data_IF_428392820957
#
_entry.id   IF_428392820957
#
_cell.length_a   1.000
_cell.length_b   1.000
_cell.length_c   1.000
_cell.angle_alpha   90.00
_cell.angle_beta   90.00
_cell.angle_gamma   90.00
#
_symmetry.space_group_name_H-M   'P 1'
#
loop_
_entity.id
_entity.type
_entity.pdbx_description
1 polymer ?
2 non-polymer ?
3 non-polymer ?
4 non-polymer ?
5 non-polymer ?
6 water ?
#
# COMPACT_ATOMS: atom_id res chain seq x y z
CA UNK A 4 -4.37 7.65 -15.08
C UNK A 4 -3.81 7.05 -16.36
N UNK A 5 -4.14 7.67 -17.49
CA UNK A 5 -3.66 7.18 -18.78
C UNK A 5 -2.17 7.48 -18.95
N UNK A 6 -1.79 8.74 -18.72
CA UNK A 6 -0.40 9.14 -18.88
C UNK A 6 0.50 8.29 -18.01
N UNK A 7 0.07 7.98 -16.80
CA UNK A 7 0.89 7.26 -15.84
C UNK A 7 0.66 5.77 -15.85
N UNK A 8 -0.16 5.26 -16.76
CA UNK A 8 -0.53 3.84 -16.72
C UNK A 8 0.70 2.96 -16.69
N UNK A 9 1.68 3.25 -17.55
CA UNK A 9 2.87 2.42 -17.63
C UNK A 9 3.70 2.51 -16.35
N UNK A 10 3.87 3.71 -15.81
CA UNK A 10 4.52 3.87 -14.51
C UNK A 10 3.81 3.06 -13.44
N UNK A 11 2.48 3.15 -13.37
CA UNK A 11 1.73 2.36 -12.39
C UNK A 11 1.96 0.86 -12.59
N UNK A 12 1.97 0.40 -13.83
CA UNK A 12 2.26 -1.00 -14.13
C UNK A 12 3.61 -1.40 -13.58
N UNK A 13 4.62 -0.56 -13.79
CA UNK A 13 5.96 -0.86 -13.29
C UNK A 13 5.96 -0.96 -11.78
N UNK A 14 5.25 -0.05 -11.10
CA UNK A 14 5.18 -0.12 -9.64
C UNK A 14 4.52 -1.42 -9.20
N UNK A 15 3.41 -1.77 -9.84
CA UNK A 15 2.67 -2.98 -9.46
C UNK A 15 3.49 -4.24 -9.73
N UNK A 16 4.16 -4.30 -10.87
CA UNK A 16 4.92 -5.48 -11.25
C UNK A 16 6.10 -5.69 -10.33
N UNK A 17 6.56 -4.64 -9.64
CA UNK A 17 7.67 -4.73 -8.72
C UNK A 17 7.28 -5.23 -7.34
N UNK A 18 6.00 -5.43 -7.07
CA UNK A 18 5.54 -5.97 -5.80
C UNK A 18 5.56 -7.49 -5.92
N UNK A 19 6.36 -8.21 -5.13
CA UNK A 19 6.46 -9.66 -5.36
C UNK A 19 5.14 -10.39 -5.32
N UNK A 20 4.23 -10.00 -4.43
CA UNK A 20 2.94 -10.67 -4.35
C UNK A 20 2.14 -10.54 -5.64
N UNK A 21 2.41 -9.51 -6.45
CA UNK A 21 1.66 -9.26 -7.67
C UNK A 21 2.37 -9.69 -8.94
N UNK A 22 3.65 -10.08 -8.87
CA UNK A 22 4.46 -10.13 -10.09
C UNK A 22 4.14 -11.32 -10.99
N UNK A 23 3.31 -12.26 -10.55
CA UNK A 23 2.87 -13.35 -11.40
C UNK A 23 1.44 -13.19 -11.89
N UNK A 24 0.78 -12.07 -11.60
CA UNK A 24 -0.60 -11.90 -11.99
C UNK A 24 -0.71 -11.71 -13.51
N UNK A 25 -1.82 -12.10 -14.11
CA UNK A 25 -1.98 -11.87 -15.54
C UNK A 25 -1.83 -10.40 -15.89
N UNK A 26 -1.24 -10.14 -17.06
CA UNK A 26 -1.04 -8.78 -17.53
C UNK A 26 -2.31 -7.96 -17.48
N UNK A 27 -3.43 -8.54 -17.91
CA UNK A 27 -4.68 -7.80 -17.95
C UNK A 27 -5.13 -7.40 -16.55
N UNK A 28 -4.92 -8.28 -15.57
CA UNK A 28 -5.29 -7.97 -14.20
C UNK A 28 -4.44 -6.83 -13.65
N UNK A 29 -3.14 -6.87 -13.91
CA UNK A 29 -2.28 -5.76 -13.50
C UNK A 29 -2.72 -4.46 -14.16
N UNK A 30 -3.08 -4.50 -15.45
CA UNK A 30 -3.53 -3.30 -16.13
C UNK A 30 -4.79 -2.75 -15.48
N UNK A 31 -5.73 -3.64 -15.15
CA UNK A 31 -6.95 -3.18 -14.49
C UNK A 31 -6.67 -2.68 -13.08
N UNK A 32 -5.71 -3.27 -12.38
CA UNK A 32 -5.34 -2.73 -11.07
C UNK A 32 -4.75 -1.33 -11.21
N UNK A 33 -3.91 -1.14 -12.22
CA UNK A 33 -3.36 0.19 -12.48
C UNK A 33 -4.46 1.20 -12.72
N UNK A 34 -5.55 0.78 -13.36
CA UNK A 34 -6.66 1.68 -13.68
C UNK A 34 -7.43 2.09 -12.44
N UNK A 35 -7.42 1.29 -11.38
CA UNK A 35 -8.21 1.58 -10.19
C UNK A 35 -7.39 2.17 -9.06
N UNK A 36 -6.05 2.20 -9.16
CA UNK A 36 -5.21 2.82 -8.16
C UNK A 36 -5.61 4.28 -7.98
N UNK A 37 -5.54 4.75 -6.75
CA UNK A 37 -5.72 6.16 -6.45
C UNK A 37 -4.40 6.71 -5.93
N UNK A 38 -4.07 7.93 -6.32
CA UNK A 38 -2.91 8.61 -5.75
C UNK A 38 -3.35 9.42 -4.55
N UNK A 39 -2.60 9.32 -3.46
CA UNK A 39 -2.88 10.09 -2.26
C UNK A 39 -1.59 10.76 -1.83
N UNK A 40 -1.72 11.95 -1.26
CA UNK A 40 -0.59 12.75 -0.84
C UNK A 40 -0.64 12.94 0.67
N UNK A 41 0.53 12.95 1.28
CA UNK A 41 0.67 13.13 2.71
C UNK A 41 1.77 14.13 2.99
N UNK A 42 1.63 14.83 4.10
CA UNK A 42 2.64 15.79 4.54
C UNK A 42 3.52 15.15 5.61
N UNK A 43 4.70 15.72 5.80
CA UNK A 43 5.61 15.24 6.82
C UNK A 43 4.88 15.14 8.15
N UNK A 44 5.02 13.97 8.80
CA UNK A 44 4.45 13.75 10.10
C UNK A 44 3.05 13.15 10.09
N UNK A 45 2.40 13.10 8.93
CA UNK A 45 1.07 12.54 8.83
C UNK A 45 1.13 11.03 8.90
N UNK A 46 0.23 10.44 9.67
CA UNK A 46 0.14 8.98 9.73
C UNK A 46 -0.62 8.50 8.52
N UNK A 47 0.03 7.69 7.72
CA UNK A 47 -0.64 7.04 6.60
C UNK A 47 -1.40 5.83 7.10
N UNK A 48 -0.79 5.08 7.99
CA UNK A 48 -1.42 4.00 8.75
C UNK A 48 -1.14 4.26 10.23
N UNK A 49 -2.17 4.07 11.04
CA UNK A 49 -2.08 4.16 12.49
C UNK A 49 -2.22 2.77 13.09
N UNK A 50 -1.23 2.35 13.86
CA UNK A 50 -1.29 1.07 14.53
C UNK A 50 -2.54 1.00 15.40
N UNK A 51 -3.25 -0.11 15.33
CA UNK A 51 -4.48 -0.29 16.09
C UNK A 51 -5.73 0.08 15.34
N UNK A 52 -5.61 0.84 14.27
CA UNK A 52 -6.76 1.06 13.42
C UNK A 52 -7.09 -0.23 12.67
N UNK A 53 -8.28 -0.26 12.10
CA UNK A 53 -8.64 -1.26 11.11
C UNK A 53 -8.71 -0.58 9.75
N UNK A 54 -8.10 -1.20 8.75
CA UNK A 54 -8.09 -0.64 7.42
C UNK A 54 -8.12 -1.71 6.36
N UNK A 55 -8.38 -1.26 5.13
CA UNK A 55 -8.53 -2.17 4.00
C UNK A 55 -7.68 -1.71 2.82
N UNK A 56 -6.68 -0.86 3.02
CA UNK A 56 -5.90 -0.33 1.93
C UNK A 56 -4.43 -0.77 1.99
N UNK A 57 -3.87 -0.95 0.80
CA UNK A 57 -2.48 -1.28 0.51
C UNK A 57 -1.88 -0.09 -0.23
N UNK A 58 -0.60 0.17 0.04
CA UNK A 58 0.10 1.37 -0.41
C UNK A 58 1.41 1.01 -1.11
N UNK A 59 1.66 1.69 -2.23
CA UNK A 59 2.98 1.72 -2.86
C UNK A 59 3.46 3.15 -2.85
N UNK A 60 4.69 3.37 -2.42
CA UNK A 60 5.24 4.72 -2.36
C UNK A 60 5.71 5.14 -3.75
N UNK A 61 5.16 6.24 -4.26
CA UNK A 61 5.64 6.78 -5.52
C UNK A 61 6.49 8.02 -5.35
N UNK A 62 6.47 8.64 -4.16
CA UNK A 62 7.31 9.78 -3.87
C UNK A 62 7.54 9.86 -2.38
N UNK A 63 8.78 10.14 -1.99
CA UNK A 63 9.11 10.40 -0.60
C UNK A 63 9.54 9.17 0.18
N UNK A 64 9.53 9.33 1.51
CA UNK A 64 9.89 8.25 2.41
C UNK A 64 8.94 8.26 3.60
N UNK A 65 8.87 7.11 4.26
CA UNK A 65 8.05 6.94 5.46
C UNK A 65 8.86 6.25 6.53
N UNK A 66 8.44 6.50 7.77
CA UNK A 66 8.92 5.78 8.94
C UNK A 66 7.89 4.74 9.35
N UNK A 67 8.35 3.52 9.53
CA UNK A 67 7.51 2.46 10.09
C UNK A 67 7.90 2.36 11.55
N UNK A 68 6.92 2.52 12.43
CA UNK A 68 7.17 2.44 13.86
C UNK A 68 6.12 1.55 14.50
N UNK A 69 6.40 1.05 15.70
CA UNK A 69 5.48 0.12 16.33
C UNK A 69 5.60 0.22 17.83
N UNK A 70 4.47 0.22 18.52
CA UNK A 70 4.46 0.17 19.97
C UNK A 70 4.13 -1.25 20.43
N UNK A 71 4.78 -1.67 21.50
CA UNK A 71 4.59 -3.02 22.00
C UNK A 71 3.37 -3.14 22.89
N UNK A 72 2.85 -2.02 23.38
CA UNK A 72 1.57 -1.98 24.08
C UNK A 72 1.02 -0.57 23.94
N UNK A 73 -0.28 -0.37 24.18
CA UNK A 73 -0.87 0.94 23.86
C UNK A 73 -0.28 2.09 24.65
N UNK A 74 0.21 1.87 25.87
CA UNK A 74 0.74 2.93 26.71
C UNK A 74 2.24 3.15 26.53
N UNK A 75 2.90 2.40 25.64
CA UNK A 75 4.31 2.55 25.37
C UNK A 75 4.51 3.37 24.12
N UNK A 76 5.53 4.22 24.13
CA UNK A 76 5.88 4.95 22.93
C UNK A 76 6.32 3.96 21.85
N UNK A 77 6.00 4.22 20.60
CA UNK A 77 6.50 3.34 19.53
C UNK A 77 8.01 3.45 19.37
N UNK A 78 8.56 2.42 18.76
CA UNK A 78 9.96 2.38 18.39
C UNK A 78 10.06 2.35 16.87
N UNK A 79 11.11 2.96 16.37
CA UNK A 79 11.42 2.96 14.95
C UNK A 79 11.79 1.57 14.49
N UNK A 80 11.18 1.14 13.38
CA UNK A 80 11.52 -0.13 12.75
C UNK A 80 12.35 0.08 11.49
N UNK A 81 11.84 0.83 10.52
CA UNK A 81 12.57 0.98 9.27
C UNK A 81 12.01 2.15 8.49
N UNK A 82 12.79 2.59 7.50
CA UNK A 82 12.36 3.56 6.51
C UNK A 82 12.00 2.81 5.23
N UNK A 83 10.94 3.28 4.58
CA UNK A 83 10.58 2.81 3.25
C UNK A 83 10.55 4.00 2.30
N UNK A 84 10.86 3.74 1.03
CA UNK A 84 10.92 4.80 0.05
C UNK A 84 10.29 4.41 -1.27
N UNK A 85 10.62 5.15 -2.32
CA UNK A 85 9.96 4.99 -3.60
C UNK A 85 10.08 3.55 -4.08
N UNK A 86 8.95 2.99 -4.49
CA UNK A 86 8.87 1.63 -4.95
C UNK A 86 8.59 0.61 -3.87
N UNK A 87 8.78 0.98 -2.61
CA UNK A 87 8.42 0.12 -1.50
C UNK A 87 6.90 0.18 -1.29
N UNK A 88 6.42 -0.72 -0.44
CA UNK A 88 4.99 -0.89 -0.23
C UNK A 88 4.75 -1.28 1.21
N UNK A 89 3.48 -1.23 1.62
CA UNK A 89 3.11 -1.60 2.97
C UNK A 89 1.61 -1.79 3.05
N UNK A 90 1.17 -2.63 4.00
CA UNK A 90 -0.23 -2.86 4.23
C UNK A 90 -0.86 -3.98 3.43
N UNK A 91 -0.04 -4.84 2.81
CA UNK A 91 -0.60 -5.78 1.86
C UNK A 91 -1.60 -6.74 2.50
N UNK A 92 -1.37 -7.15 3.75
CA UNK A 92 -2.27 -8.16 4.32
C UNK A 92 -3.70 -7.65 4.42
N UNK A 93 -3.90 -6.33 4.39
CA UNK A 93 -5.25 -5.80 4.41
C UNK A 93 -6.03 -6.23 3.18
N UNK A 94 -5.34 -6.52 2.08
CA UNK A 94 -6.01 -6.99 0.88
C UNK A 94 -6.59 -8.39 1.05
N UNK A 95 -6.04 -9.18 1.97
CA UNK A 95 -6.58 -10.48 2.31
C UNK A 95 -7.56 -10.40 3.48
N UNK A 96 -7.97 -9.20 3.87
CA UNK A 96 -8.93 -9.04 4.94
C UNK A 96 -8.35 -8.99 6.33
N UNK A 97 -7.01 -9.03 6.46
CA UNK A 97 -6.37 -8.92 7.76
C UNK A 97 -6.23 -7.44 8.06
N UNK A 98 -7.31 -6.87 8.60
CA UNK A 98 -7.48 -5.42 8.63
C UNK A 98 -6.86 -4.74 9.85
N UNK A 99 -6.36 -5.50 10.83
CA UNK A 99 -5.79 -4.89 12.02
C UNK A 99 -4.40 -4.32 11.68
N UNK A 100 -4.24 -3.00 11.80
CA UNK A 100 -2.94 -2.39 11.50
C UNK A 100 -1.97 -2.67 12.64
N UNK A 101 -0.84 -3.29 12.31
CA UNK A 101 0.12 -3.75 13.31
C UNK A 101 1.30 -2.81 13.52
N UNK A 102 1.37 -1.73 12.78
CA UNK A 102 2.44 -0.76 12.93
C UNK A 102 1.93 0.57 12.40
N UNK A 103 2.60 1.65 12.80
CA UNK A 103 2.37 2.97 12.24
C UNK A 103 3.22 3.14 11.01
N UNK A 104 2.69 3.82 9.99
CA UNK A 104 3.49 4.24 8.85
C UNK A 104 3.28 5.72 8.68
N UNK A 105 4.35 6.50 8.87
CA UNK A 105 4.26 7.94 9.03
C UNK A 105 5.12 8.60 7.96
N UNK A 106 4.53 9.56 7.24
CA UNK A 106 5.31 10.27 6.23
C UNK A 106 6.48 10.99 6.89
N UNK A 107 7.67 10.89 6.28
CA UNK A 107 8.88 11.53 6.79
C UNK A 107 9.23 12.78 6.01
N UNK A 108 8.41 13.14 5.04
CA UNK A 108 8.60 14.25 4.12
C UNK A 108 7.33 14.23 3.28
N UNK A 109 7.22 15.07 2.25
CA UNK A 109 6.07 14.98 1.38
C UNK A 109 6.05 13.61 0.71
N UNK A 110 4.92 12.92 0.80
CA UNK A 110 4.80 11.57 0.28
C UNK A 110 3.63 11.49 -0.68
N UNK A 111 3.80 10.71 -1.75
CA UNK A 111 2.70 10.27 -2.57
C UNK A 111 2.66 8.75 -2.54
N UNK A 112 1.48 8.19 -2.34
CA UNK A 112 1.26 6.76 -2.43
C UNK A 112 0.23 6.44 -3.49
N UNK A 113 0.41 5.27 -4.09
CA UNK A 113 -0.62 4.64 -4.90
C UNK A 113 -1.38 3.68 -3.99
N UNK A 114 -2.70 3.78 -3.98
CA UNK A 114 -3.50 3.09 -2.97
C UNK A 114 -4.52 2.18 -3.64
N UNK A 115 -4.64 0.95 -3.13
CA UNK A 115 -5.58 -0.07 -3.60
C UNK A 115 -6.34 -0.54 -2.38
N UNK A 116 -7.67 -0.58 -2.46
CA UNK A 116 -8.44 -1.13 -1.36
C UNK A 116 -8.89 -2.56 -1.64
N UNK A 117 -9.20 -3.26 -0.55
CA UNK A 117 -9.49 -4.69 -0.63
C UNK A 117 -10.61 -4.98 -1.62
N UNK A 118 -11.67 -4.17 -1.62
CA UNK A 118 -12.79 -4.45 -2.51
C UNK A 118 -12.35 -4.41 -3.96
N UNK A 119 -11.58 -3.39 -4.34
CA UNK A 119 -11.15 -3.30 -5.72
C UNK A 119 -10.23 -4.45 -6.07
N UNK A 120 -9.35 -4.83 -5.16
CA UNK A 120 -8.41 -5.91 -5.40
C UNK A 120 -9.13 -7.25 -5.52
N UNK A 121 -10.04 -7.54 -4.58
CA UNK A 121 -10.75 -8.82 -4.60
C UNK A 121 -11.59 -8.94 -5.85
N UNK A 122 -12.20 -7.84 -6.29
CA UNK A 122 -12.97 -7.88 -7.52
C UNK A 122 -12.11 -8.38 -8.68
N UNK A 123 -10.85 -7.93 -8.75
CA UNK A 123 -10.01 -8.24 -9.89
C UNK A 123 -9.29 -9.57 -9.78
N UNK A 124 -9.00 -10.05 -8.57
CA UNK A 124 -8.29 -11.33 -8.43
C UNK A 124 -9.21 -12.48 -8.05
N UNK A 125 -10.44 -12.20 -7.62
CA UNK A 125 -11.30 -13.25 -7.10
C UNK A 125 -11.80 -14.23 -8.13
N UNK A 126 -11.64 -13.95 -9.42
CA UNK A 126 -12.09 -14.83 -10.47
C UNK A 126 -11.00 -15.62 -11.12
N UNK A 127 -9.77 -15.52 -10.62
CA UNK A 127 -8.65 -16.19 -11.26
C UNK A 127 -8.81 -17.71 -11.23
N UNK A 128 -9.28 -18.25 -10.10
CA UNK A 128 -9.47 -19.69 -9.97
C UNK A 128 -10.65 -20.20 -10.78
N UNK A 129 -11.44 -19.30 -11.40
CA UNK A 129 -12.61 -19.69 -12.19
C UNK A 129 -12.29 -19.74 -13.69
N UNK A 130 -11.26 -19.01 -14.09
CA UNK A 130 -10.90 -18.94 -15.52
X LIG B 1 3.75 -5.99 3.22
X LIG B 1 4.51 -6.64 2.14
X LIG B 1 2.91 -4.96 2.66
X LIG B 1 4.66 -5.43 4.24
X LIG B 1 2.90 -7.02 3.81
X LIG C 1 -13.67 -5.40 -14.34
X LIG C 1 -14.99 -5.81 -14.00
X LIG C 1 -13.53 -3.92 -14.08
X LIG C 1 -12.33 -3.45 -14.71
X LIG C 1 -12.94 -5.96 -13.76
X LIG C 1 -13.48 -5.60 -15.41
X LIG C 1 -15.08 -6.76 -14.18
X LIG C 1 -14.39 -3.38 -14.48
X LIG C 1 -13.47 -3.74 -13.00
X LIG C 1 -12.23 -2.50 -14.55
X LIG D 1 5.14 -7.50 13.75
X LIG D 1 4.11 -6.83 14.49
X LIG D 1 6.51 -7.11 14.29
X LIG D 1 6.88 -5.80 13.87
X LIG D 1 5.00 -8.59 13.84
X LIG D 1 5.06 -7.24 12.70
X LIG D 1 3.24 -7.08 14.14
X LIG D 1 6.49 -7.16 15.38
X LIG D 1 7.25 -7.83 13.94
X LIG D 1 7.75 -5.59 14.23
X LIG E 1 -11.76 -1.56 7.65
X LIG E 1 -11.81 -2.99 7.46
X LIG E 1 -11.72 -0.88 6.29
X LIG E 1 -11.79 0.54 6.42
X LIG E 1 -12.63 -1.22 8.20
X LIG E 1 -10.87 -1.30 8.22
X LIG E 1 -11.84 -3.42 8.33
X LIG E 1 -10.78 -1.15 5.77
X LIG E 1 -12.55 -1.23 5.68
X LIG E 1 -11.76 0.95 5.54
X LIG F 1 8.98 1.89 -10.67
X LIG G 1 6.57 -4.79 11.49
X LIG G 1 2.29 -1.94 7.82
X LIG G 1 4.43 -2.68 7.28
X LIG G 1 6.80 -2.72 7.37
X LIG G 1 7.07 -3.68 9.28
X LIG G 1 7.55 -4.35 10.58
X LIG G 1 -1.91 -4.06 7.47
X LIG G 1 -0.29 -3.62 8.37
X LIG G 1 3.53 -1.63 8.03
X LIG G 1 1.04 -4.11 7.42
X LIG G 1 -0.10 -1.90 8.41
X LIG G 1 3.03 -4.02 5.68
X LIG G 1 -0.04 -4.18 9.83
X LIG G 1 8.72 -4.54 10.82
X LIG G 1 5.55 -2.92 7.90
X LIG G 1 4.71 -3.97 10.02
X LIG G 1 7.73 -3.18 8.23
X LIG G 1 4.21 -5.03 12.18
X LIG G 1 2.32 -3.64 7.80
X LIG G 1 3.39 -3.94 7.10
X LIG G 1 1.27 -1.42 8.80
X LIG G 1 5.72 -3.52 9.06
X LIG G 1 5.18 -4.60 11.23
X LIG G 1 4.65 -2.33 6.40
X LIG G 1 6.97 -2.32 6.54
X LIG G 1 3.73 -3.97 5.20
X LIG G 1 -0.67 -4.72 10.03
X LIG G 1 3.87 -3.88 9.86
X LIG G 1 4.32 -4.84 13.01
X LIG G 1 3.52 -5.47 11.91
X LIG G 1 2.47 -3.94 8.71
X LIG G 1 3.79 -4.77 7.42
X LIG G 1 1.29 -0.45 8.80
X LIG G 1 1.48 -1.76 9.69
#
# INVERSE_FOLDING_TARGET
>A
GSTGLIKHTEYMEFLKSVPTFQSLPEEILSKLADVLEETHYENGEYIIRQGARGDTFFIISKGTVNVTREDSPSEDPVFLRTLGKGDWFGEKALQGEDVRTANVIAAEAVTCLVIDRDSFKHLIGGLDDVSNKAY
>B hetero
1 SO4 S O1 O2 O3 O4
>C hetero
1 EDO C1 O1 C2 O2 H11 H12 HO1 H21 H22 HO2
>D hetero
1 EDO C1 O1 C2 O2 H11 H12 HO1 H21 H22 HO2
>E hetero
1 EDO C1 O1 C2 O2 H11 H12 HO1 H21 H22 HO2
>F hetero
1 CA CA
>G hetero
1 6ZA N12 C15 C17 C20 C21 C22 S01 P02 O03 O04 O05 O06 O07 O08 N09 N10 N11 N13 C14 C16 C18 C19 C23 H171 H201 H061 H071 H101 H131 H132 H141 H161 H181 H182
#
